data_IF_751510113750
#
_entry.id   IF_751510113750
#
_cell.length_a   1.000
_cell.length_b   1.000
_cell.length_c   1.000
_cell.angle_alpha   90.00
_cell.angle_beta   90.00
_cell.angle_gamma   90.00
#
_symmetry.space_group_name_H-M   'P 1'
#
loop_
_entity.id
_entity.type
_entity.pdbx_description
1 polymer ?
#
# COMPACT_ATOMS: atom_id res chain seq x y z
N UNK A 1 29.51 -4.05 -9.60
CA UNK A 1 29.02 -4.55 -11.07
C UNK A 1 27.47 -4.30 -11.53
N UNK A 2 26.60 -4.97 -10.78
CA UNK A 2 25.19 -4.73 -10.91
C UNK A 2 24.39 -3.98 -10.48
N UNK A 3 25.17 -3.43 -9.07
CA UNK A 3 24.06 -2.47 -8.52
C UNK A 3 24.79 -1.22 -8.98
N UNK A 4 25.64 -1.17 -9.52
CA UNK A 4 26.46 -0.08 -10.52
C UNK A 4 26.16 0.18 -11.40
N UNK A 5 25.70 -0.85 -12.18
CA UNK A 5 24.62 -0.86 -13.44
C UNK A 5 23.23 -0.29 -13.33
N UNK A 6 22.62 -0.88 -12.32
CA UNK A 6 21.35 -0.86 -12.22
C UNK A 6 21.34 0.83 -11.66
N UNK A 7 22.02 1.45 -11.08
CA UNK A 7 22.34 3.00 -10.91
C UNK A 7 22.59 3.82 -11.79
N UNK A 8 23.76 3.48 -12.53
CA UNK A 8 23.99 4.07 -14.10
C UNK A 8 22.41 4.04 -14.92
N UNK A 9 21.73 3.08 -14.90
CA UNK A 9 20.36 2.97 -15.84
C UNK A 9 19.51 3.92 -15.56
N UNK A 10 19.49 3.86 -14.08
CA UNK A 10 18.08 4.73 -13.51
C UNK A 10 18.24 6.02 -13.49
N UNK A 11 19.65 6.66 -13.17
CA UNK A 11 20.30 7.82 -14.12
C UNK A 11 20.21 8.34 -15.09
N UNK A 12 20.68 7.73 -16.30
CA UNK A 12 20.62 7.69 -17.77
C UNK A 12 18.99 8.01 -18.18
N UNK A 13 18.24 6.72 -17.62
CA UNK A 13 16.62 6.83 -18.34
C UNK A 13 16.19 8.12 -17.85
N UNK A 14 16.50 9.01 -16.01
CA UNK A 14 15.61 9.74 -15.38
C UNK A 14 16.50 11.06 -16.59
N UNK A 15 17.42 11.30 -16.79
CA UNK A 15 17.90 12.16 -17.63
C UNK A 15 17.11 12.47 -18.74
N UNK A 16 16.60 11.55 -19.61
CA UNK A 16 15.77 11.90 -21.10
C UNK A 16 14.89 13.15 -20.78
N UNK A 17 15.40 13.99 -21.91
CA UNK A 17 14.67 15.10 -22.04
C UNK A 17 13.11 14.98 -22.65
N UNK A 18 12.89 14.14 -23.42
CA UNK A 18 11.27 13.84 -23.67
C UNK A 18 11.66 12.07 -24.23
N UNK A 19 11.36 11.19 -23.05
CA UNK A 19 11.22 9.80 -23.17
C UNK A 19 9.92 9.08 -23.78
N UNK A 20 10.29 8.23 -24.58
CA UNK A 20 9.08 7.20 -25.32
C UNK A 20 7.89 6.30 -24.65
N UNK A 21 7.31 6.22 -24.56
CA UNK A 21 6.48 5.26 -23.80
C UNK A 21 6.95 4.25 -22.78
N UNK A 22 7.65 3.91 -23.78
CA UNK A 22 8.15 2.20 -23.31
C UNK A 22 9.90 2.85 -22.52
N UNK A 23 10.36 4.15 -22.76
CA UNK A 23 10.96 4.48 -21.90
C UNK A 23 10.66 4.77 -20.41
N UNK A 24 9.53 5.45 -20.84
CA UNK A 24 8.67 5.82 -19.50
C UNK A 24 8.20 4.78 -18.58
N UNK A 25 7.54 3.36 -19.70
CA UNK A 25 7.97 2.24 -18.74
C UNK A 25 8.90 1.83 -17.74
N UNK A 26 10.55 1.86 -18.29
CA UNK A 26 11.17 1.51 -17.65
C UNK A 26 11.98 2.75 -16.67
N UNK A 27 11.66 3.98 -16.95
CA UNK A 27 11.64 4.74 -15.70
C UNK A 27 10.59 4.49 -14.72
N UNK A 28 9.29 3.74 -14.80
CA UNK A 28 8.66 3.71 -13.54
C UNK A 28 9.29 2.03 -13.07
N UNK A 29 9.88 1.23 -13.93
CA UNK A 29 10.32 0.12 -13.16
C UNK A 29 11.48 0.27 -12.34
N UNK A 30 12.29 1.40 -13.04
CA UNK A 30 13.75 1.33 -12.52
C UNK A 30 13.42 2.33 -11.07
N UNK A 31 12.21 2.89 -10.78
CA UNK A 31 12.25 3.65 -9.65
C UNK A 31 11.27 3.09 -8.90
N UNK A 32 10.63 1.57 -8.98
CA UNK A 32 9.60 1.06 -8.62
C UNK A 32 10.26 1.02 -6.79
N UNK A 33 11.29 1.34 -6.33
CA UNK A 33 11.70 0.75 -5.01
C UNK A 33 12.65 -0.40 -4.75
N UNK A 34 13.08 -1.13 -5.82
CA UNK A 34 13.71 -1.96 -5.79
C UNK A 34 14.85 -2.00 -5.98
N UNK A 35 16.05 -2.75 -4.79
CA UNK A 35 17.26 -2.95 -4.84
C UNK A 35 18.01 -4.16 -4.74
N UNK A 36 19.01 -4.27 -6.01
CA UNK A 36 19.47 -5.56 -6.17
C UNK A 36 20.34 -5.80 -4.96
N UNK A 37 20.44 -7.44 -4.50
CA UNK A 37 21.25 -7.83 -3.49
C UNK A 37 22.67 -8.41 -4.39
N UNK A 38 22.13 -9.48 -5.22
CA UNK A 38 23.34 -9.81 -5.57
C UNK A 38 23.27 -10.63 -6.81
N UNK A 39 24.26 -11.35 -7.74
CA UNK A 39 24.10 -11.65 -9.17
C UNK A 39 24.69 -13.38 -9.23
N UNK A 40 25.22 -14.24 -9.98
CA UNK A 40 25.92 -15.26 -10.44
C UNK A 40 26.77 -15.13 -11.82
N UNK A 41 27.74 -15.66 -11.82
CA UNK A 41 28.48 -15.02 -13.08
C UNK A 41 29.06 -16.60 -13.54
N UNK A 42 29.63 -16.47 -15.03
CA UNK A 42 29.96 -17.61 -14.92
C UNK A 42 31.31 -18.07 -14.57
N UNK A 43 32.31 -16.93 -14.11
CA UNK A 43 33.65 -16.76 -13.66
C UNK A 43 33.80 -17.77 -12.18
N UNK A 44 31.98 -17.30 -11.73
CA UNK A 44 31.44 -18.32 -10.14
C UNK A 44 31.67 -19.76 -10.03
N UNK A 45 31.32 -20.35 -11.28
CA UNK A 45 30.98 -21.67 -11.60
C UNK A 45 32.48 -21.84 -11.97
N UNK A 46 33.50 -21.36 -12.84
CA UNK A 46 34.72 -21.89 -13.79
C UNK A 46 35.46 -22.05 -12.49
N UNK A 47 35.54 -20.93 -11.18
CA UNK A 47 36.32 -21.05 -10.72
C UNK A 47 35.72 -22.11 -9.20
N UNK A 48 34.71 -22.65 -8.94
CA UNK A 48 34.22 -24.42 -8.57
C UNK A 48 34.45 -25.22 -9.02
N UNK A 49 35.19 -25.05 -10.44
CA UNK A 49 35.43 -26.21 -11.58
C UNK A 49 34.43 -26.77 -12.54
N UNK A 50 33.49 -26.11 -12.57
CA UNK A 50 32.42 -26.17 -13.14
C UNK A 50 32.69 -25.90 -15.20
N UNK A 51 32.91 -26.78 -15.99
CA UNK A 51 33.07 -26.55 -16.87
C UNK A 51 32.01 -25.85 -17.97
N UNK A 52 32.14 -24.36 -17.88
CA UNK A 52 31.64 -23.22 -18.40
C UNK A 52 31.14 -23.30 -19.83
N UNK A 53 31.88 -23.84 -21.05
CA UNK A 53 31.84 -24.34 -21.73
C UNK A 53 30.23 -24.87 -22.54
N UNK A 54 29.83 -25.79 -21.41
CA UNK A 54 28.61 -26.77 -21.60
C UNK A 54 27.46 -26.18 -20.97
N UNK A 55 27.41 -24.85 -20.56
CA UNK A 55 26.82 -24.38 -19.84
C UNK A 55 25.67 -22.86 -20.65
N UNK A 56 24.49 -23.00 -21.06
CA UNK A 56 23.85 -22.19 -21.96
C UNK A 56 23.57 -20.85 -21.05
N UNK A 57 23.37 -20.02 -22.00
CA UNK A 57 22.97 -18.56 -20.87
C UNK A 57 21.76 -19.38 -20.28
N UNK A 58 20.70 -20.31 -20.69
CA UNK A 58 19.52 -20.51 -20.33
C UNK A 58 19.57 -21.65 -19.09
N UNK A 59 20.53 -21.90 -19.01
CA UNK A 59 21.39 -22.65 -17.92
C UNK A 59 21.58 -21.46 -16.56
N UNK A 60 22.55 -20.82 -17.30
CA UNK A 60 23.07 -19.64 -15.70
C UNK A 60 21.72 -19.07 -15.56
N UNK A 61 20.54 -18.70 -16.26
CA UNK A 61 19.27 -17.98 -16.34
C UNK A 61 18.43 -19.00 -14.75
N UNK A 62 18.51 -19.91 -14.99
CA UNK A 62 17.83 -20.78 -14.34
C UNK A 62 18.66 -21.08 -13.40
N UNK A 63 19.90 -21.27 -13.27
CA UNK A 63 20.51 -20.97 -11.98
C UNK A 63 20.26 -19.61 -10.50
N UNK A 64 20.46 -18.49 -11.68
CA UNK A 64 19.83 -17.56 -11.04
C UNK A 64 18.51 -17.38 -9.91
N UNK A 65 17.52 -18.32 -10.77
CA UNK A 65 16.56 -18.31 -10.67
C UNK A 65 16.35 -19.11 -9.42
N UNK A 66 17.22 -20.32 -9.34
CA UNK A 66 17.24 -21.26 -8.20
C UNK A 66 17.96 -20.63 -7.05
N UNK A 67 18.76 -19.88 -7.36
CA UNK A 67 19.59 -19.36 -6.05
C UNK A 67 19.15 -18.33 -5.28
N UNK A 68 17.72 -17.69 -5.93
CA UNK A 68 17.22 -16.21 -5.48
C UNK A 68 16.34 -16.76 -4.73
N UNK A 69 15.24 -18.11 -5.23
CA UNK A 69 14.55 -18.86 -4.41
C UNK A 69 14.95 -19.49 -3.21
N UNK A 70 16.32 -20.19 -3.09
CA UNK A 70 16.92 -20.57 -2.18
C UNK A 70 17.60 -19.44 -1.09
N UNK A 71 18.40 -18.36 -1.58
CA UNK A 71 18.45 -16.96 -0.87
C UNK A 71 16.93 -16.67 0.05
N UNK A 72 16.26 -16.63 -0.58
CA UNK A 72 14.79 -16.13 -0.10
C UNK A 72 14.12 -17.42 0.79
N UNK A 73 14.07 -18.26 0.67
CA UNK A 73 13.96 -19.30 1.48
C UNK A 73 14.34 -19.46 2.97
N UNK A 74 15.60 -19.32 2.92
CA UNK A 74 16.66 -19.73 3.86
C UNK A 74 17.03 -18.66 4.88
N UNK A 75 17.25 -17.52 4.06
CA UNK A 75 17.97 -16.45 4.62
C UNK A 75 17.95 -14.91 4.38
N UNK A 76 16.74 -14.69 3.46
CA UNK A 76 16.62 -13.37 3.29
C UNK A 76 15.91 -12.88 4.23
N UNK A 77 14.34 -13.18 4.95
CA UNK A 77 13.91 -12.55 5.85
C UNK A 77 15.10 -12.26 7.31
N UNK A 78 15.19 -13.01 7.80
CA UNK A 78 16.15 -13.18 8.92
C UNK A 78 17.86 -11.97 8.68
N UNK A 79 17.58 -12.15 7.54
CA UNK A 79 19.39 -11.63 7.09
C UNK A 79 18.74 -9.61 7.32
N UNK A 80 17.69 -9.63 6.64
CA UNK A 80 16.87 -8.35 6.21
C UNK A 80 16.25 -7.46 7.53
N UNK A 81 15.78 -8.20 8.77
CA UNK A 81 15.75 -7.73 9.83
C UNK A 81 16.66 -7.69 10.59
N UNK A 82 17.84 -8.40 10.63
CA UNK A 82 19.22 -7.98 11.63
C UNK A 82 20.44 -7.25 10.66
N UNK A 83 20.09 -7.33 9.70
CA UNK A 83 21.06 -6.04 8.65
C UNK A 83 20.45 -4.69 8.92
N UNK A 84 19.07 -4.84 8.89
CA UNK A 84 18.54 -3.05 8.83
C UNK A 84 18.35 -2.59 10.16
N UNK A 85 17.73 -3.51 11.52
CA UNK A 85 17.48 -3.22 12.53
C UNK A 85 18.99 -3.23 13.68
N UNK A 86 19.78 -4.44 13.53
CA UNK A 86 20.97 -4.21 14.53
C UNK A 86 22.47 -3.60 13.39
N UNK A 87 22.58 -3.95 12.63
CA UNK A 87 23.76 -3.53 11.63
C UNK A 87 23.54 -2.08 11.24
N UNK A 88 22.23 -1.46 10.79
CA UNK A 88 22.20 -0.27 9.89
C UNK A 88 21.79 0.72 11.02
N UNK A 89 21.23 0.12 11.95
CA UNK A 89 20.12 0.76 13.04
C UNK A 89 19.34 1.84 12.40
N UNK A 90 17.96 1.42 11.35
CA UNK A 90 17.57 1.64 10.60
C UNK A 90 16.26 2.15 11.43
N UNK A 91 15.42 2.71 11.97
CA UNK A 91 14.40 3.16 12.69
C UNK A 91 13.09 2.07 12.54
N UNK A 92 12.60 1.40 13.09
CA UNK A 92 11.74 0.91 13.25
C UNK A 92 10.66 1.42 13.77
N UNK A 93 9.66 1.40 12.85
CA UNK A 93 7.99 2.31 13.76
C UNK A 93 7.83 1.26 14.68
N UNK A 94 7.66 2.01 16.09
CA UNK A 94 7.93 1.11 16.98
C UNK A 94 6.47 0.02 17.08
N UNK A 95 6.59 -0.81 16.66
CA UNK A 95 5.49 -2.34 17.04
C UNK A 95 5.37 -2.31 18.10
N UNK A 96 6.64 -2.56 18.59
CA UNK A 96 6.77 -3.29 20.63
C UNK A 96 5.69 -1.99 21.49
N UNK A 97 5.25 -0.94 20.75
CA UNK A 97 4.25 -0.22 21.83
C UNK A 97 2.64 -0.56 21.12
N UNK A 98 2.92 -1.84 20.01
CA UNK A 98 1.44 -1.83 19.72
C UNK A 98 0.82 -3.65 19.71
N UNK A 99 -0.05 -3.20 20.57
CA UNK A 99 -0.85 -4.25 21.77
C UNK A 99 -2.05 -4.78 20.77
N UNK A 100 -2.64 -5.81 20.45
CA UNK A 100 -3.78 -6.08 19.98
C UNK A 100 -5.40 -5.07 21.46
N UNK A 101 -5.68 -3.96 20.53
CA UNK A 101 -6.71 -3.45 21.42
C UNK A 101 -7.91 -4.49 22.28
N UNK A 102 -7.46 -5.41 22.17
CA UNK A 102 -8.96 -6.47 22.21
C UNK A 102 -9.12 -7.56 22.91
N UNK A 103 -7.18 -8.27 23.30
CA UNK A 103 -7.28 -9.11 23.62
C UNK A 103 -5.69 -8.78 24.15
N UNK A 104 -5.25 -7.60 24.03
CA UNK A 104 -3.56 -7.17 24.42
C UNK A 104 -2.77 -7.90 24.16
N UNK A 105 -2.54 -8.94 23.36
CA UNK A 105 -1.51 -9.28 22.63
C UNK A 105 -0.70 -8.62 22.04
N UNK A 106 1.02 -9.28 22.19
CA UNK A 106 2.02 -8.67 21.29
C UNK A 106 2.20 -9.21 20.05
N UNK A 107 1.54 -10.32 19.61
CA UNK A 107 2.10 -10.90 18.45
C UNK A 107 1.21 -10.54 17.26
N UNK A 108 1.30 -9.13 16.92
CA UNK A 108 0.85 -8.42 15.67
C UNK A 108 1.77 -8.65 14.74
N UNK A 109 1.07 -8.56 13.36
CA UNK A 109 1.39 -8.44 11.96
C UNK A 109 1.01 -7.22 11.36
N UNK A 110 1.80 -6.41 10.54
CA UNK A 110 1.05 -5.82 9.86
C UNK A 110 1.08 -6.05 8.28
N UNK A 111 -0.44 -6.09 7.81
CA UNK A 111 -0.34 -6.29 6.60
C UNK A 111 -0.31 -5.02 5.67
N UNK A 112 0.61 -5.04 4.96
CA UNK A 112 1.31 -3.56 3.53
C UNK A 112 -0.32 -3.53 2.38
N UNK A 113 -0.78 -4.49 2.56
CA UNK A 113 -1.80 -4.80 1.31
C UNK A 113 -3.22 -4.06 1.59
N UNK A 114 -3.75 -4.20 3.06
CA UNK A 114 -4.70 -3.93 3.34
C UNK A 114 -4.98 -2.98 4.27
N UNK A 115 -3.06 -2.35 4.58
CA UNK A 115 -2.60 -1.27 5.51
C UNK A 115 -3.08 -1.74 6.73
N UNK A 116 -3.60 -2.49 7.61
CA UNK A 116 -4.13 -2.86 8.74
C UNK A 116 -3.18 -3.53 9.45
N UNK A 117 -3.17 -3.40 10.79
CA UNK A 117 -2.71 -4.38 12.12
C UNK A 117 -4.08 -5.46 12.25
N UNK A 118 -2.97 -6.78 12.47
CA UNK A 118 -3.99 -8.00 12.15
C UNK A 118 -3.55 -8.37 13.56
N UNK A 119 -4.29 -9.28 14.78
CA UNK A 119 -3.57 -9.79 15.96
C UNK A 119 -3.81 -11.40 15.56
N UNK A 120 -2.52 -11.77 15.50
CA UNK A 120 -2.36 -13.26 15.06
C UNK A 120 -3.29 -14.64 16.82
N UNK A 121 -3.26 -13.66 17.18
CA UNK A 121 -4.46 -14.43 18.55
C UNK A 121 -5.95 -14.25 18.65
N UNK A 122 -6.25 -12.99 17.79
CA UNK A 122 -7.99 -13.30 17.98
C UNK A 122 -8.03 -12.03 16.73
N UNK A 123 -9.14 -12.31 15.81
CA UNK A 123 -10.22 -12.35 14.22
C UNK A 123 -9.66 -10.45 14.60
N UNK A 124 -9.38 -9.95 14.97
CA UNK A 124 -9.26 -8.25 15.06
C UNK A 124 -8.19 -7.86 13.93
N UNK A 125 -8.69 -7.26 13.14
CA UNK A 125 -7.89 -6.01 12.31
C UNK A 125 -7.96 -4.81 12.19
N UNK A 126 -7.23 -3.56 12.63
CA UNK A 126 -7.65 -2.41 12.75
C UNK A 126 -6.57 -1.67 11.83
N UNK A 127 -6.83 -0.60 11.68
CA UNK A 127 -5.99 0.75 10.98
C UNK A 127 -5.91 1.76 11.57
N UNK A 128 -4.40 2.06 11.91
CA UNK A 128 -4.07 3.35 12.93
C UNK A 128 -4.42 4.17 12.55
N UNK A 129 -4.62 4.90 11.22
CA UNK A 129 -4.92 6.00 10.64
C UNK A 129 -6.82 6.21 10.99
N UNK A 130 -7.23 4.92 11.26
CA UNK A 130 -8.89 5.06 11.33
C UNK A 130 -9.23 5.66 12.38
N UNK A 131 -10.22 6.81 12.23
CA UNK A 131 -10.70 7.53 13.90
C UNK A 131 -12.57 7.14 13.34
N UNK A 132 -12.90 6.91 15.05
CA UNK A 132 -14.26 6.79 15.15
C UNK A 132 -15.47 7.82 15.42
N UNK A 133 -16.36 8.33 14.88
CA UNK A 133 -17.11 9.41 15.64
C UNK A 133 -17.88 8.74 16.63
N UNK A 134 -17.66 9.12 17.52
CA UNK A 134 -18.35 8.56 18.94
C UNK A 134 -19.57 9.99 19.08
N UNK A 135 -20.77 9.67 19.39
CA UNK A 135 -21.77 10.18 19.37
C UNK A 135 -22.81 9.94 20.45
N UNK A 136 -23.69 10.65 20.93
CA UNK A 136 -24.86 10.14 21.16
C UNK A 136 -25.53 8.95 20.39
N UNK A 137 -26.37 7.95 20.87
CA UNK A 137 -26.12 7.26 22.13
C UNK A 137 -25.09 6.83 22.82
N UNK A 138 -24.07 6.72 21.77
CA UNK A 138 -22.99 6.29 22.79
C UNK A 138 -21.82 7.07 23.83
N UNK A 139 -21.38 6.54 24.70
CA UNK A 139 -20.80 6.99 25.56
C UNK A 139 -19.11 7.57 25.53
N UNK A 140 -19.07 8.96 25.55
CA UNK A 140 -18.32 9.78 25.18
C UNK A 140 -17.36 9.65 26.19
N UNK A 141 -17.56 9.83 27.56
CA UNK A 141 -17.08 10.02 28.85
C UNK A 141 -15.89 8.81 28.88
N UNK A 142 -16.09 7.94 28.77
CA UNK A 142 -14.22 6.83 28.97
C UNK A 142 -13.28 7.63 28.00
N UNK A 143 -13.59 8.42 27.16
CA UNK A 143 -12.61 9.45 25.80
C UNK A 143 -12.05 10.12 26.52
N UNK A 144 -13.02 11.02 27.27
CA UNK A 144 -12.52 12.80 27.38
C UNK A 144 -12.11 12.00 29.09
N UNK A 145 -12.51 11.02 29.79
CA UNK A 145 -11.82 10.74 31.20
C UNK A 145 -9.97 10.56 31.05
N UNK A 146 -9.98 9.71 29.94
CA UNK A 146 -8.33 9.36 29.55
C UNK A 146 -8.09 10.79 28.75
N UNK A 147 -8.52 11.64 27.97
CA UNK A 147 -8.17 12.49 27.81
C UNK A 147 -7.41 12.24 25.97
N UNK A 148 -8.31 11.12 25.45
CA UNK A 148 -8.04 10.56 24.39
C UNK A 148 -9.03 10.82 23.00
N UNK A 149 -8.84 10.74 21.65
CA UNK A 149 -9.46 11.50 20.55
C UNK A 149 -9.68 13.17 20.67
N UNK A 150 -10.39 13.44 19.30
CA UNK A 150 -10.45 14.74 19.54
C UNK A 150 -11.58 15.52 19.10
N UNK A 151 -12.00 16.58 19.14
CA UNK A 151 -13.48 17.15 19.35
C UNK A 151 -13.58 17.08 18.43
N UNK A 152 -15.23 16.75 18.24
CA UNK A 152 -15.99 17.09 16.55
C UNK A 152 -16.83 18.15 16.89
N UNK A 153 -16.36 19.48 16.27
CA UNK A 153 -16.77 20.80 16.81
C UNK A 153 -18.22 20.65 16.12
N UNK A 154 -17.90 20.15 14.44
CA UNK A 154 -19.57 20.04 13.54
C UNK A 154 -20.30 19.22 13.93
N UNK A 155 -20.10 19.01 14.57
CA UNK A 155 -21.84 17.73 15.54
C UNK A 155 -22.43 18.53 16.56
N UNK A 156 -23.48 17.97 16.10
CA UNK A 156 -24.70 18.72 17.08
C UNK A 156 -24.56 18.01 18.91
N UNK A 157 -24.07 17.02 18.80
CA UNK A 157 -23.75 16.62 19.72
C UNK A 157 -22.31 17.14 20.72
N UNK A 158 -22.49 17.58 21.87
CA UNK A 158 -21.32 18.88 22.22
C UNK A 158 -20.23 17.67 23.10
N UNK A 159 -20.76 16.47 23.63
CA UNK A 159 -19.69 15.86 23.85
C UNK A 159 -19.52 14.94 22.64
N UNK A 160 -19.07 15.07 21.65
CA UNK A 160 -19.06 13.98 19.81
C UNK A 160 -17.61 14.25 20.25
N UNK A 161 -16.95 12.88 19.66
CA UNK A 161 -15.46 13.27 19.59
C UNK A 161 -14.67 11.71 18.27
N UNK A 162 -13.75 12.73 17.74
CA UNK A 162 -13.10 11.52 17.06
C UNK A 162 -12.26 10.80 17.76
N UNK A 163 -12.20 9.01 17.65
CA UNK A 163 -11.36 8.62 18.70
C UNK A 163 -10.70 7.55 17.91
N UNK A 164 -9.55 7.07 17.81
CA UNK A 164 -8.71 6.33 17.23
C UNK A 164 -10.00 5.00 17.14
N UNK A 165 -9.56 4.15 15.90
CA UNK A 165 -9.45 2.76 15.84
C UNK A 165 -9.23 1.63 17.11
N UNK A 166 -8.33 1.90 17.69
CA UNK A 166 -7.94 1.05 18.62
C UNK A 166 -8.58 1.43 19.97
N UNK A 167 -8.65 2.89 20.27
CA UNK A 167 -9.34 3.10 21.75
C UNK A 167 -10.80 3.15 21.41
N UNK A 168 -11.09 2.83 20.37
CA UNK A 168 -12.70 2.93 20.27
C UNK A 168 -13.18 1.58 20.57
N UNK A 169 -12.05 0.22 19.64
CA UNK A 169 -12.10 -1.47 20.23
C UNK A 169 -11.48 -1.39 21.38
N UNK A 170 -10.84 -1.15 22.40
CA UNK A 170 -10.12 -1.08 23.45
C UNK A 170 -11.58 -0.87 24.32
N UNK A 171 -12.17 -0.08 24.11
CA UNK A 171 -12.81 0.71 25.30
C UNK A 171 -14.79 0.12 25.28
N UNK A 172 -14.95 -0.67 24.07
CA UNK A 172 -16.19 -1.28 23.46
C UNK A 172 -16.22 -2.84 23.44
N UNK A 173 -15.05 -3.33 22.45
CA UNK A 173 -14.69 -4.52 22.33
C UNK A 173 -15.31 -4.94 21.13
N UNK A 174 -15.46 -4.05 19.92
CA UNK A 174 -16.48 -3.92 19.41
C UNK A 174 -16.13 -2.98 18.27
N UNK A 175 -15.63 -3.55 16.62
CA UNK A 175 -14.92 -3.06 15.47
C UNK A 175 -16.34 -1.94 14.92
N UNK A 176 -16.06 -0.86 14.63
CA UNK A 176 -16.62 0.32 14.31
C UNK A 176 -17.48 0.22 13.38
N UNK A 177 -18.54 0.61 12.91
CA UNK A 177 -19.78 0.72 11.81
C UNK A 177 -18.83 1.77 10.87
N UNK A 178 -18.63 1.36 9.67
CA UNK A 178 -17.79 2.18 8.58
C UNK A 178 -18.42 3.19 8.14
N UNK A 179 -19.64 3.86 8.54
CA UNK A 179 -20.33 5.47 7.86
C UNK A 179 -19.96 5.92 9.12
N UNK A 180 -19.14 5.65 10.31
CA UNK A 180 -18.96 6.12 11.59
C UNK A 180 -17.68 7.10 11.18
N UNK A 181 -16.64 5.94 10.86
CA UNK A 181 -15.31 5.70 10.46
C UNK A 181 -14.53 7.12 9.22
N UNK A 182 -13.64 7.97 9.81
CA UNK A 182 -12.80 9.02 9.27
C UNK A 182 -11.35 8.82 9.08
N UNK A 183 -10.80 9.64 8.08
CA UNK A 183 -9.88 9.72 8.15
C UNK A 183 -9.47 11.44 8.66
N UNK A 184 -7.80 11.08 9.36
CA UNK A 184 -7.22 12.78 9.26
C UNK A 184 -6.42 13.06 8.05
N UNK A 185 -7.22 13.86 6.74
CA UNK A 185 -6.17 14.07 5.77
C UNK A 185 -5.61 15.32 5.84
N UNK A 186 -4.41 15.30 5.91
CA UNK A 186 -3.35 16.56 5.86
C UNK A 186 -3.34 17.66 4.92
N UNK A 187 -2.55 18.79 4.63
CA UNK A 187 -2.40 19.17 4.03
C UNK A 187 -1.35 18.37 2.71
N UNK A 188 -1.16 18.87 1.61
CA UNK A 188 -1.99 19.53 0.41
C UNK A 188 -3.53 18.88 0.17
N UNK A 189 -3.55 17.31 -0.20
CA UNK A 189 -4.10 17.01 -0.12
C UNK A 189 -6.16 16.81 0.28
N UNK A 190 -5.80 17.42 1.29
CA UNK A 190 -7.42 18.33 2.39
C UNK A 190 -7.99 18.90 1.55
N UNK A 191 -7.20 19.74 0.45
CA UNK A 191 -7.70 20.63 -0.40
C UNK A 191 -9.28 20.18 -1.19
N UNK A 192 -8.85 19.26 -1.64
CA UNK A 192 -10.26 18.84 -2.29
C UNK A 192 -11.30 18.71 -1.69
N UNK A 193 -11.33 18.41 -0.39
CA UNK A 193 -12.44 18.10 0.71
C UNK A 193 -13.06 19.58 1.63
N UNK A 194 -12.51 20.67 1.15
CA UNK A 194 -13.33 22.17 1.59
C UNK A 194 -14.32 22.37 1.44
N UNK A 195 -14.78 22.62 2.31
CA UNK A 195 -16.81 23.30 1.97
C UNK A 195 -17.33 21.86 1.41
N UNK A 196 -16.89 20.64 1.32
CA UNK A 196 -17.54 19.34 1.18
C UNK A 196 -18.33 19.02 2.42
N UNK A 197 -19.90 18.48 2.03
CA UNK A 197 -20.53 18.14 3.20
C UNK A 197 -20.03 16.73 3.92
N UNK A 198 -19.58 17.09 5.24
CA UNK A 198 -19.66 16.12 6.37
C UNK A 198 -18.26 15.88 6.41
N UNK A 199 -17.12 16.65 5.59
CA UNK A 199 -16.13 16.92 6.07
C UNK A 199 -16.15 18.11 6.95
N UNK A 200 -15.22 17.71 8.22
CA UNK A 200 -14.75 18.91 9.39
C UNK A 200 -13.24 19.12 9.26
N UNK A 201 -13.14 20.72 9.41
CA UNK A 201 -12.02 20.32 9.65
C UNK A 201 -11.63 20.58 10.94
N UNK A 202 -9.99 20.26 11.11
CA UNK A 202 -9.49 19.67 12.46
C UNK A 202 -8.74 21.38 12.98
N UNK A 203 -8.96 21.67 14.00
CA UNK A 203 -9.11 23.12 14.55
C UNK A 203 -8.27 23.23 15.98
N UNK A 204 -8.39 21.85 17.08
CA UNK A 204 -8.16 21.42 18.17
C UNK A 204 -6.29 21.62 18.04
N UNK A 205 -6.03 21.71 19.24
CA UNK A 205 -4.41 22.26 19.65
C UNK A 205 -3.83 20.52 19.09
N UNK A 206 -4.27 19.64 19.69
CA UNK A 206 -3.95 18.62 19.75
C UNK A 206 -4.19 18.14 18.00
N UNK A 207 -5.16 18.16 17.78
CA UNK A 207 -5.08 17.93 16.13
C UNK A 207 -4.46 18.91 15.44
N UNK A 208 -4.08 20.13 15.55
CA UNK A 208 -3.20 20.78 14.68
C UNK A 208 -1.88 20.30 14.75
N UNK A 209 -1.26 19.75 16.17
CA UNK A 209 -0.14 19.17 16.38
C UNK A 209 0.30 17.94 15.71
N UNK A 210 -0.56 17.07 15.60
CA UNK A 210 -0.34 16.19 15.31
C UNK A 210 -0.88 15.68 13.43
N UNK A 211 -1.57 16.54 13.17
CA UNK A 211 -1.86 16.50 11.85
C UNK A 211 -1.46 17.56 11.14
N UNK A 212 -1.44 18.55 11.46
CA UNK A 212 -1.15 20.12 10.93
C UNK A 212 -2.16 20.85 10.60
N UNK A 213 -1.68 21.94 10.36
CA UNK A 213 -2.85 22.91 9.82
C UNK A 213 -3.56 22.48 8.98
N UNK A 214 -4.94 23.17 8.69
CA UNK A 214 -5.62 22.84 7.34
C UNK A 214 -6.01 21.57 7.29
N UNK A 215 -5.70 20.61 8.17
CA UNK A 215 -6.47 18.91 7.82
C UNK A 215 -7.85 19.23 7.96
N UNK A 216 -8.52 17.81 7.69
CA UNK A 216 -9.33 17.40 7.59
C UNK A 216 -10.51 16.08 8.53
N UNK A 217 -11.25 16.07 8.90
CA UNK A 217 -11.83 14.72 9.33
C UNK A 217 -12.36 14.44 7.93
N UNK A 218 -12.18 13.35 7.36
CA UNK A 218 -12.68 12.65 5.91
C UNK A 218 -13.58 11.59 6.42
N UNK A 219 -14.98 11.40 6.13
CA UNK A 219 -15.59 10.02 5.93
C UNK A 219 -14.80 9.13 4.70
N UNK A 220 -14.94 7.93 5.90
CA UNK A 220 -14.67 7.11 4.94
C UNK A 220 -15.19 6.47 3.90
N UNK A 221 -16.54 6.79 3.59
CA UNK A 221 -17.31 6.24 2.73
C UNK A 221 -17.08 7.01 1.56
N UNK A 222 -16.69 8.51 1.85
CA UNK A 222 -16.50 9.10 1.23
C UNK A 222 -15.11 8.86 -0.16
N UNK A 223 -14.23 8.49 0.54
CA UNK A 223 -12.87 8.29 0.29
C UNK A 223 -13.48 6.99 -0.59
N UNK A 224 -13.91 6.14 -0.53
CA UNK A 224 -13.97 4.49 -1.12
C UNK A 224 -15.06 5.15 -1.82
N UNK A 225 -16.20 5.97 -2.07
CA UNK A 225 -16.70 6.53 -3.62
C UNK A 225 -15.94 7.19 -4.48
N UNK A 226 -14.71 7.90 -4.00
CA UNK A 226 -13.90 8.59 -4.98
C UNK A 226 -12.67 7.16 -5.30
N UNK A 227 -12.58 6.35 -4.69
CA UNK A 227 -11.57 5.33 -5.20
C UNK A 227 -13.14 3.92 -6.02
N UNK A 228 -14.31 4.03 -5.80
CA UNK A 228 -14.78 3.67 -6.46
C UNK A 228 -14.76 4.02 -7.64
N UNK A 229 -15.05 5.59 -8.13
CA UNK A 229 -15.18 5.93 -9.26
C UNK A 229 -13.85 5.89 -10.41
N UNK A 230 -12.82 5.64 -9.42
CA UNK A 230 -11.78 5.59 -10.07
C UNK A 230 -11.84 3.78 -10.49
N UNK A 231 -12.25 3.09 -9.81
CA UNK A 231 -12.72 1.61 -9.99
C UNK A 231 -14.16 1.45 -10.50
N UNK A 232 -15.02 2.33 -11.04
CA UNK A 232 -16.04 1.73 -12.20
C UNK A 232 -15.55 1.18 -13.47
N UNK A 233 -15.25 -0.37 -13.01
CA UNK A 233 -14.92 -1.05 -14.11
C UNK A 233 -15.08 -0.99 -15.69
N UNK A 234 -14.30 -0.71 -15.95
CA UNK A 234 -14.58 -0.83 -17.47
C UNK A 234 -14.83 -2.04 -18.02
N UNK A 235 -15.97 -2.26 -18.24
CA UNK A 235 -16.18 -3.78 -18.30
C UNK A 235 -15.10 -4.28 -19.45
N UNK A 236 -14.29 -5.35 -18.95
CA UNK A 236 -13.61 -5.89 -20.17
C UNK A 236 -14.08 -6.97 -20.86
N UNK A 237 -13.69 -6.36 -22.54
CA UNK A 237 -14.63 -6.77 -23.66
C UNK A 237 -14.28 -7.95 -23.47
N UNK A 238 -15.70 -8.82 -23.78
CA UNK A 238 -15.18 -10.17 -23.92
C UNK A 238 -15.58 -10.00 -25.37
N UNK A 239 -15.02 -11.67 -26.59
CA UNK A 239 -14.99 -11.83 -27.29
C UNK A 239 -15.95 -12.03 -27.79
N UNK A 240 -16.16 -11.47 -29.31
CA UNK A 240 -17.76 -11.69 -29.63
C UNK A 240 -17.88 -12.91 -30.56
N UNK A 241 -16.71 -13.68 -30.51
CA UNK A 241 -16.94 -15.22 -31.69
C UNK A 241 -16.50 -16.37 -30.28
N UNK A 242 -15.71 -16.14 -29.52
CA UNK A 242 -15.46 -17.46 -28.43
C UNK A 242 -15.89 -17.28 -27.44
N UNK A 243 -16.47 -16.45 -26.60
CA UNK A 243 -16.49 -15.80 -25.30
C UNK A 243 -15.30 -15.54 -24.26
N UNK A 244 -14.32 -15.51 -25.04
CA UNK A 244 -12.81 -15.51 -24.05
C UNK A 244 -13.04 -13.87 -23.31
N UNK A 245 -12.42 -13.98 -21.91
CA UNK A 245 -12.05 -12.81 -21.21
C UNK A 245 -10.33 -12.62 -21.52
N UNK A 246 -9.78 -12.88 -21.73
CA UNK A 246 -8.33 -12.87 -22.34
C UNK A 246 -8.30 -11.70 -23.66
N UNK A 247 -8.15 -10.57 -23.66
CA UNK A 247 -8.06 -9.94 -24.59
C UNK A 247 -6.99 -8.56 -24.40
N UNK A 248 -6.26 -8.33 -25.20
CA UNK A 248 -5.68 -7.27 -25.02
C UNK A 248 -6.13 -6.27 -26.08
N UNK A 249 -5.91 -4.89 -25.40
CA UNK A 249 -6.41 -3.84 -25.92
C UNK A 249 -5.22 -2.73 -27.09
N UNK A 250 -5.22 -3.16 -28.09
CA UNK A 250 -4.48 -2.06 -28.45
C UNK A 250 -4.98 -0.36 -28.83
N UNK A 251 -5.13 0.16 -27.51
CA UNK A 251 -6.01 1.31 -27.69
C UNK A 251 -5.55 2.97 -28.73
N UNK A 252 -4.31 2.58 -29.08
CA UNK A 252 -4.09 3.24 -30.39
C UNK A 252 -4.33 3.32 -31.47
N UNK A 253 -5.18 1.97 -31.48
CA UNK A 253 -5.92 1.78 -33.37
C UNK A 253 -7.58 1.85 -32.65
N UNK A 254 -8.04 1.26 -31.60
CA UNK A 254 -9.30 1.40 -31.36
C UNK A 254 -9.64 -0.14 -31.65
N UNK A 255 -8.87 -0.91 -31.29
CA UNK A 255 -9.04 -2.39 -31.46
C UNK A 255 -9.04 -3.08 -30.72
N UNK A 256 -9.86 -4.29 -30.32
CA UNK A 256 -9.45 -5.36 -29.62
C UNK A 256 -9.13 -6.30 -30.12
N UNK A 257 -8.32 -7.49 -29.10
CA UNK A 257 -7.64 -9.02 -30.39
C UNK A 257 -8.00 -9.85 -29.14
N UNK A 258 -8.79 -11.21 -29.40
CA UNK A 258 -8.83 -12.00 -28.31
C UNK A 258 -7.73 -12.87 -28.39
N UNK A 259 -7.01 -13.34 -27.12
CA UNK A 259 -5.64 -14.53 -27.23
C UNK A 259 -6.05 -15.73 -27.58
N UNK A 260 -7.25 -15.87 -27.61
CA UNK A 260 -7.99 -17.30 -27.39
C UNK A 260 -8.33 -18.11 -28.87
N UNK A 261 -9.10 -17.15 -29.67
CA UNK A 261 -9.14 -17.35 -31.31
C UNK A 261 -8.60 -16.24 -32.20
N UNK A 262 -7.67 -15.29 -31.29
CA UNK A 262 -6.82 -14.22 -32.78
C UNK A 262 -8.12 -13.52 -33.53
N UNK A 263 -9.18 -13.34 -32.95
CA UNK A 263 -10.47 -12.69 -33.51
C UNK A 263 -9.75 -11.20 -33.24
N UNK A 264 -9.66 -9.99 -33.83
CA UNK A 264 -9.97 -8.43 -34.14
C UNK A 264 -11.30 -8.04 -34.17
N UNK A 265 -11.26 -6.94 -33.49
CA UNK A 265 -12.56 -6.04 -33.70
C UNK A 265 -12.53 -4.58 -33.44
N UNK A 266 -12.95 -3.30 -33.89
CA UNK A 266 -13.37 -2.46 -33.38
C UNK A 266 -13.61 -2.20 -32.10
N UNK A 267 -13.07 -1.67 -31.26
CA UNK A 267 -13.33 -1.54 -29.38
C UNK A 267 -12.94 0.29 -29.17
N UNK A 268 -14.05 0.95 -29.20
CA UNK A 268 -14.27 2.02 -28.56
C UNK A 268 -14.30 2.10 -27.21
N UNK A 269 -13.45 2.36 -26.10
CA UNK A 269 -13.24 2.78 -24.61
C UNK A 269 -14.86 3.59 -24.46
N UNK A 270 -16.20 3.36 -24.30
CA UNK A 270 -16.91 4.44 -23.57
C UNK A 270 -16.66 5.20 -22.51
#
# INVERSE_FOLDING_TARGET
MVRELYQRLREYFNNLPEPTEEEKQFIRELNAGDFPITSVHRDDLEGKGFDVKKISDNDMQNLAKKMADDYHEQLFWPSMEIIAGEILGFPKVKTKDIVCPKCNSENIRYDIHESRFHCDECPLAWDDKLYVLVEFPEDSAPFEEEGTGYPAWESVDNGALYVSEEDYVRHTGKSPERDKCYRAVCWPDSQKYMGTKGCDPIQDENGIRDFGTSAYWVPLLLMEEAAGQRTDKKKAPVCPECGGTDIDILSDEGVAVCNGCHLEWPYVED
#
